data_IF_769681764165
#
_entry.id   IF_769681764165
#
_cell.length_a   1.000
_cell.length_b   1.000
_cell.length_c   1.000
_cell.angle_alpha   90.00
_cell.angle_beta   90.00
_cell.angle_gamma   90.00
#
_symmetry.space_group_name_H-M   'P 1'
#
loop_
_entity.id
_entity.type
_entity.pdbx_description
1 polymer ?
#
# COMPACT_ATOMS: atom_id res chain seq x y z
N UNK A 1 15.01 -26.75 -23.54
CA UNK A 1 15.81 -25.54 -22.50
C UNK A 1 15.02 -24.16 -22.73
N UNK A 2 14.06 -23.68 -22.05
CA UNK A 2 13.51 -22.59 -22.48
C UNK A 2 14.92 -21.12 -22.11
N UNK A 3 14.82 -20.73 -22.98
CA UNK A 3 15.61 -19.38 -22.49
C UNK A 3 15.31 -18.47 -21.12
N UNK A 4 15.53 -18.67 -20.03
CA UNK A 4 15.07 -17.84 -19.14
C UNK A 4 15.68 -16.22 -19.11
N UNK A 5 15.18 -14.98 -18.89
CA UNK A 5 15.86 -13.83 -19.39
C UNK A 5 16.83 -13.77 -18.65
N UNK A 6 17.83 -13.55 -18.69
CA UNK A 6 19.30 -12.96 -17.99
C UNK A 6 18.42 -11.71 -17.15
N UNK A 7 19.14 -11.91 -15.43
CA UNK A 7 18.54 -10.48 -14.71
C UNK A 7 20.03 -9.61 -15.43
N UNK A 8 19.67 -8.22 -16.35
CA UNK A 8 20.41 -7.33 -16.57
C UNK A 8 20.76 -6.27 -15.48
N UNK A 9 21.78 -6.63 -14.50
CA UNK A 9 21.83 -5.24 -13.68
C UNK A 9 22.32 -4.04 -14.50
N UNK A 10 21.34 -3.01 -14.41
CA UNK A 10 21.76 -1.93 -15.62
C UNK A 10 21.73 -0.68 -15.10
N UNK A 11 23.10 -0.32 -14.44
CA UNK A 11 23.51 0.80 -14.08
C UNK A 11 23.48 2.57 -14.60
N UNK A 12 22.16 2.75 -13.97
CA UNK A 12 20.99 4.27 -14.61
C UNK A 12 19.65 3.80 -13.94
N UNK A 13 19.24 2.90 -13.44
CA UNK A 13 18.02 2.92 -13.30
C UNK A 13 17.12 3.84 -12.50
N UNK A 14 16.22 4.50 -12.73
CA UNK A 14 15.53 4.78 -12.09
C UNK A 14 15.19 4.17 -10.61
N UNK A 15 14.71 4.97 -9.81
CA UNK A 15 14.55 4.22 -8.21
C UNK A 15 12.90 3.64 -8.71
N UNK A 16 12.13 2.54 -8.08
CA UNK A 16 11.61 1.90 -7.75
C UNK A 16 10.31 2.73 -7.29
N UNK A 17 10.38 3.79 -6.28
CA UNK A 17 9.29 4.88 -6.27
C UNK A 17 9.11 6.27 -7.03
N UNK A 18 10.23 6.48 -8.25
CA UNK A 18 10.49 7.25 -9.10
C UNK A 18 9.35 6.67 -10.43
N UNK A 19 9.70 5.30 -10.25
CA UNK A 19 8.60 4.60 -11.45
C UNK A 19 7.49 4.47 -11.15
N UNK A 20 7.48 4.40 -9.86
CA UNK A 20 5.78 4.43 -8.98
C UNK A 20 5.04 6.03 -9.67
N UNK A 21 5.79 6.71 -9.44
CA UNK A 21 5.37 8.20 -9.34
C UNK A 21 4.67 8.39 -10.75
N UNK A 22 5.82 7.68 -11.74
CA UNK A 22 5.73 8.16 -13.00
C UNK A 22 4.56 7.32 -13.59
N UNK A 23 4.34 6.26 -12.96
CA UNK A 23 2.87 5.41 -13.72
C UNK A 23 1.84 5.89 -13.20
N UNK A 24 1.65 6.60 -11.62
CA UNK A 24 0.41 7.54 -11.29
C UNK A 24 0.25 8.91 -12.13
N UNK A 25 1.11 8.96 -12.74
CA UNK A 25 1.03 10.71 -13.37
C UNK A 25 0.28 10.17 -15.03
N UNK A 26 1.14 8.98 -15.47
CA UNK A 26 1.09 8.64 -16.99
C UNK A 26 -0.54 7.59 -16.80
N UNK A 27 -0.87 7.19 -15.77
CA UNK A 27 -2.36 6.60 -15.66
C UNK A 27 -3.11 6.99 -15.09
N UNK A 28 -4.42 7.49 -15.27
CA UNK A 28 -5.52 8.16 -14.59
C UNK A 28 -6.81 7.07 -15.21
N UNK A 29 -7.39 6.02 -14.54
CA UNK A 29 -7.03 5.65 -13.19
C UNK A 29 -5.80 4.75 -13.28
N UNK A 30 -4.83 4.58 -12.32
CA UNK A 30 -3.46 3.81 -12.38
C UNK A 30 -4.40 2.34 -12.03
N UNK A 31 -4.25 1.27 -12.89
CA UNK A 31 -4.87 -0.19 -11.61
C UNK A 31 -4.00 -0.95 -11.44
N UNK A 32 -3.78 -1.39 -10.44
CA UNK A 32 -3.10 -2.02 -9.78
C UNK A 32 -3.16 -3.66 -9.06
N UNK A 33 -3.15 -4.17 -10.32
CA UNK A 33 -3.48 -5.63 -9.74
C UNK A 33 -2.62 -5.84 -8.49
N UNK A 34 -3.22 -7.23 -7.72
CA UNK A 34 -2.97 -7.88 -6.63
C UNK A 34 -2.36 -8.58 -6.57
N UNK A 35 -0.99 -8.83 -6.69
CA UNK A 35 0.04 -10.33 -6.89
C UNK A 35 0.81 -10.41 -5.79
N UNK A 36 0.47 -12.39 -5.58
CA UNK A 36 0.84 -12.82 -3.87
C UNK A 36 2.20 -13.35 -4.47
N UNK A 37 2.20 -13.29 -5.60
CA UNK A 37 4.22 -14.47 -5.38
C UNK A 37 4.71 -13.89 -7.13
N UNK A 38 6.03 -14.18 -7.23
CA UNK A 38 6.85 -13.92 -8.60
C UNK A 38 6.01 -14.32 -9.47
N UNK A 39 5.60 -15.24 -9.59
CA UNK A 39 4.96 -15.56 -10.91
C UNK A 39 3.59 -14.74 -11.60
N UNK A 40 2.54 -14.60 -10.33
CA UNK A 40 1.64 -13.62 -10.54
C UNK A 40 1.96 -12.00 -10.87
N UNK A 41 3.25 -11.70 -10.50
CA UNK A 41 3.68 -10.35 -10.58
C UNK A 41 4.57 -10.28 -12.34
N UNK A 42 4.87 -11.26 -12.65
CA UNK A 42 5.44 -11.89 -13.79
C UNK A 42 4.23 -12.19 -14.71
N UNK A 43 3.43 -12.25 -14.71
CA UNK A 43 1.55 -12.20 -15.40
C UNK A 43 1.43 -10.67 -15.29
N UNK A 44 1.25 -9.57 -14.54
CA UNK A 44 1.08 -8.62 -14.52
C UNK A 44 1.37 -7.87 -15.40
N UNK A 45 3.00 -7.93 -15.58
CA UNK A 45 3.79 -7.36 -16.17
C UNK A 45 3.69 -7.41 -17.76
N UNK A 46 3.31 -8.77 -17.84
CA UNK A 46 3.12 -8.98 -19.17
C UNK A 46 1.48 -9.10 -19.83
N UNK A 47 0.91 -8.65 -19.08
CA UNK A 47 -0.57 -8.43 -19.55
C UNK A 47 -0.75 -7.18 -19.29
N UNK A 48 0.52 -5.76 -19.29
CA UNK A 48 0.52 -4.28 -19.88
C UNK A 48 0.55 -3.87 -18.13
N UNK A 49 0.19 -4.35 -17.11
CA UNK A 49 0.05 -3.24 -15.95
C UNK A 49 1.35 -2.31 -15.85
N UNK A 50 1.03 -1.07 -15.11
CA UNK A 50 2.30 -0.50 -15.00
C UNK A 50 2.71 -0.36 -13.57
N UNK A 51 1.76 -0.82 -12.69
CA UNK A 51 2.23 -1.22 -11.23
C UNK A 51 1.83 -2.35 -10.61
N UNK A 52 2.19 -3.43 -9.54
CA UNK A 52 1.52 -4.34 -9.10
C UNK A 52 1.72 -4.02 -7.17
N UNK A 53 0.55 -4.46 -6.91
CA UNK A 53 0.33 -4.66 -5.25
C UNK A 53 0.58 -5.65 -4.28
N UNK A 54 1.35 -5.79 -3.20
CA UNK A 54 1.56 -6.90 -2.30
C UNK A 54 0.62 -6.89 -1.14
N UNK A 55 -0.19 -7.56 -0.48
CA UNK A 55 -1.07 -7.53 0.41
C UNK A 55 -0.68 -8.36 1.49
N UNK A 56 -0.94 -7.55 2.49
CA UNK A 56 -0.49 -8.13 3.87
C UNK A 56 -1.39 -9.45 4.01
N UNK A 57 -2.79 -9.55 4.01
CA UNK A 57 -3.58 -10.28 3.79
C UNK A 57 -3.30 -11.70 2.80
N UNK A 58 -2.66 -11.09 1.67
CA UNK A 58 -2.53 -12.07 0.66
C UNK A 58 -0.90 -12.77 0.99
N UNK A 59 -0.16 -12.52 1.32
CA UNK A 59 1.26 -13.00 2.43
C UNK A 59 0.52 -13.65 3.25
N UNK A 60 -0.36 -13.28 4.24
CA UNK A 60 -0.36 -14.39 5.58
C UNK A 60 -1.21 -15.30 4.93
N UNK A 61 -2.36 -15.76 3.57
CA UNK A 61 -3.06 -16.47 3.35
C UNK A 61 -2.18 -17.69 2.58
N UNK A 62 -1.86 -16.98 1.52
CA UNK A 62 -0.72 -17.86 -0.03
C UNK A 62 0.89 -18.00 1.10
N UNK A 63 0.99 -17.49 1.66
CA UNK A 63 2.25 -18.11 2.06
C UNK A 63 2.03 -18.62 3.06
N UNK A 64 1.87 -17.87 4.39
CA UNK A 64 1.65 -18.74 5.43
C UNK A 64 0.47 -19.84 6.20
N UNK A 65 -0.80 -19.54 4.68
CA UNK A 65 -1.77 -20.00 5.56
C UNK A 65 -2.79 -19.71 6.72
N UNK A 66 -2.33 -18.69 7.02
CA UNK A 66 -2.96 -17.75 8.38
C UNK A 66 -3.83 -17.18 7.67
N UNK A 67 -4.64 -16.23 9.15
CA UNK A 67 -5.89 -15.33 8.49
C UNK A 67 -4.99 -14.16 8.88
N UNK A 68 -5.58 -13.02 8.25
CA UNK A 68 -5.02 -11.46 8.24
C UNK A 68 -5.44 -10.77 9.33
N UNK A 69 -4.92 -10.83 10.45
CA UNK A 69 -4.83 -10.72 12.08
C UNK A 69 -3.60 -10.11 12.40
N UNK A 70 -2.80 -9.22 12.18
CA UNK A 70 -1.22 -8.83 12.15
C UNK A 70 -0.69 -10.20 12.43
N UNK A 71 -0.64 -10.95 12.22
CA UNK A 71 0.27 -12.27 12.50
C UNK A 71 1.95 -12.29 12.05
N UNK A 72 1.31 -12.04 10.56
CA UNK A 72 2.79 -11.46 9.99
C UNK A 72 3.62 -10.98 10.41
N UNK A 73 5.06 -10.94 10.27
CA UNK A 73 6.41 -10.13 10.77
C UNK A 73 6.58 -8.87 9.14
N UNK A 74 7.74 -8.15 9.97
CA UNK A 74 7.99 -7.52 8.45
C UNK A 74 9.03 -8.37 7.62
N UNK A 75 9.75 -9.47 8.14
CA UNK A 75 10.39 -10.15 7.76
C UNK A 75 9.28 -11.27 6.55
N UNK A 76 8.57 -11.85 7.27
CA UNK A 76 7.67 -12.91 6.58
C UNK A 76 7.36 -11.96 5.04
N UNK A 77 6.73 -10.49 5.58
CA UNK A 77 6.74 -9.48 3.83
C UNK A 77 7.83 -9.76 3.13
N UNK A 78 8.56 -8.96 3.53
CA UNK A 78 9.93 -8.95 3.14
C UNK A 78 10.60 -10.33 2.19
N UNK A 79 10.03 -11.01 2.49
CA UNK A 79 10.86 -12.61 1.79
C UNK A 79 9.65 -12.84 0.47
N UNK A 80 8.93 -12.42 0.31
CA UNK A 80 7.78 -12.16 -0.69
C UNK A 80 8.32 -10.64 -1.42
N UNK A 81 8.12 -9.96 -1.02
CA UNK A 81 8.84 -8.41 -1.39
C UNK A 81 9.71 -8.75 -2.47
N UNK A 82 10.75 -9.43 -1.82
CA UNK A 82 12.34 -9.94 -2.41
C UNK A 82 12.21 -10.86 -3.93
N UNK A 83 11.05 -11.49 -3.40
CA UNK A 83 10.78 -12.84 -4.41
C UNK A 83 10.32 -12.09 -6.10
N UNK A 84 9.05 -10.68 -5.41
CA UNK A 84 8.69 -10.32 -6.51
C UNK A 84 9.56 -9.38 -7.08
N UNK A 85 9.87 -8.10 -6.69
CA UNK A 85 10.94 -7.18 -7.06
C UNK A 85 12.11 -7.78 -7.94
N UNK A 86 12.68 -9.17 -7.32
CA UNK A 86 13.82 -9.73 -8.51
C UNK A 86 12.76 -10.65 -9.44
N UNK A 87 11.85 -10.58 -10.02
CA UNK A 87 10.54 -11.53 -10.69
C UNK A 87 10.40 -10.48 -11.63
N UNK A 88 9.98 -9.06 -11.88
CA UNK A 88 8.98 -7.87 -12.47
C UNK A 88 10.27 -6.97 -12.42
N UNK A 89 10.15 -5.80 -12.79
CA UNK A 89 10.61 -4.58 -13.35
C UNK A 89 9.62 -3.82 -12.81
N UNK A 90 8.04 -3.99 -12.47
CA UNK A 90 7.57 -2.98 -12.31
C UNK A 90 7.21 -2.87 -10.89
N UNK A 91 7.07 -1.60 -10.48
CA UNK A 91 6.98 -0.91 -9.21
C UNK A 91 6.10 -1.71 -8.34
N UNK A 92 6.29 -1.88 -7.19
CA UNK A 92 5.57 -2.43 -6.41
C UNK A 92 5.01 -1.86 -5.28
N UNK A 93 3.93 -1.72 -4.90
CA UNK A 93 3.11 -1.22 -3.57
C UNK A 93 2.99 -2.18 -2.61
N UNK A 94 3.46 -2.29 -1.33
CA UNK A 94 3.33 -3.42 -0.20
C UNK A 94 2.30 -2.51 0.89
N UNK A 95 1.67 -3.47 1.32
CA UNK A 95 0.93 -3.66 2.42
C UNK A 95 1.86 -3.80 3.51
N UNK A 96 1.95 -2.70 4.83
CA UNK A 96 2.96 -2.84 5.82
C UNK A 96 2.04 -3.19 6.85
N UNK A 97 0.59 -3.18 7.36
CA UNK A 97 -0.20 -3.24 7.98
C UNK A 97 0.06 -1.29 9.21
N UNK A 98 0.03 -1.78 10.47
CA UNK A 98 0.45 -0.76 11.14
C UNK A 98 1.75 -0.69 11.37
N UNK A 99 2.68 -0.96 10.77
CA UNK A 99 4.61 -0.43 10.69
C UNK A 99 4.78 -1.60 11.55
N UNK A 100 4.69 -2.80 12.10
CA UNK A 100 5.42 -3.66 12.91
C UNK A 100 5.82 -2.97 14.19
N UNK A 101 5.61 -1.91 14.67
CA UNK A 101 5.77 -1.55 15.85
C UNK A 101 6.26 0.17 15.96
N UNK A 102 6.74 0.84 16.94
CA UNK A 102 7.10 1.87 16.79
C UNK A 102 7.11 2.60 16.36
N UNK A 103 7.64 4.20 16.30
CA UNK A 103 7.95 5.21 15.48
C UNK A 103 9.63 4.44 14.78
N UNK A 104 10.33 3.93 15.80
CA UNK A 104 11.90 3.19 15.04
C UNK A 104 11.49 2.23 14.31
N UNK A 105 10.89 1.38 14.88
CA UNK A 105 10.42 0.15 13.82
C UNK A 105 9.63 0.62 12.48
N UNK A 106 9.11 1.56 12.42
CA UNK A 106 8.13 2.04 11.14
C UNK A 106 9.43 2.53 10.85
N UNK A 107 10.32 3.50 11.16
CA UNK A 107 11.92 3.62 10.25
C UNK A 107 12.44 3.12 9.85
N UNK A 108 12.71 1.72 10.55
CA UNK A 108 13.40 0.74 9.40
C UNK A 108 12.68 -0.10 8.81
N UNK A 109 11.43 -0.48 9.05
CA UNK A 109 10.53 -0.71 8.05
C UNK A 109 10.69 -0.29 6.45
N UNK A 110 10.31 1.19 6.73
CA UNK A 110 10.27 1.86 5.36
C UNK A 110 11.91 2.02 4.45
N UNK A 111 13.07 1.73 5.43
CA UNK A 111 14.20 1.70 4.73
C UNK A 111 14.66 -0.07 4.38
N UNK A 112 13.95 -1.07 5.09
CA UNK A 112 13.91 -2.28 4.40
C UNK A 112 13.33 -2.64 3.18
N UNK A 113 11.98 -1.77 3.09
CA UNK A 113 11.62 -1.81 2.07
C UNK A 113 12.10 -0.96 0.54
N UNK A 114 12.68 0.17 0.86
CA UNK A 114 13.45 0.53 -0.07
C UNK A 114 14.67 -0.25 -0.51
N UNK A 115 15.21 -0.79 0.32
CA UNK A 115 16.52 -1.71 0.12
C UNK A 115 15.98 -2.87 -0.43
N UNK A 116 14.35 -3.63 -0.59
CA UNK A 116 14.16 -4.56 -1.12
C UNK A 116 13.61 -4.00 -2.18
N UNK A 117 13.78 -2.74 -3.43
CA UNK A 117 13.42 -2.76 -4.52
C UNK A 117 11.76 -1.91 -4.07
N UNK A 118 11.17 -1.99 -3.40
CA UNK A 118 9.91 -1.52 -3.18
C UNK A 118 9.40 0.21 -3.76
N UNK A 119 8.28 0.17 -4.62
CA UNK A 119 8.45 1.54 -5.25
C UNK A 119 7.49 2.42 -4.14
N UNK A 120 6.60 1.75 -3.23
CA UNK A 120 5.56 2.55 -1.97
C UNK A 120 5.27 1.31 -1.15
N UNK A 121 4.43 1.85 -0.21
CA UNK A 121 4.00 1.29 0.68
C UNK A 121 2.59 1.87 1.37
N UNK A 122 1.62 0.76 1.91
CA UNK A 122 0.88 1.66 2.52
C UNK A 122 0.69 1.18 4.08
N UNK A 123 -0.05 2.48 5.24
CA UNK A 123 -0.04 1.93 6.04
C UNK A 123 -1.12 2.27 7.14
N UNK A 124 -1.63 1.50 8.05
CA UNK A 124 -2.96 1.99 8.64
C UNK A 124 -2.88 2.51 9.91
N UNK A 125 -4.20 2.88 10.38
CA UNK A 125 -4.59 3.74 11.84
C UNK A 125 -5.16 2.66 12.62
N UNK A 126 -5.36 1.86 12.67
CA UNK A 126 -5.47 0.43 13.36
C UNK A 126 -4.43 0.28 14.62
N UNK A 127 -5.16 0.02 15.48
CA UNK A 127 -3.98 -1.13 16.66
C UNK A 127 -3.19 -2.14 16.02
N UNK A 128 -1.99 -2.52 16.41
CA UNK A 128 -1.17 -3.89 16.12
C UNK A 128 -2.06 -4.71 15.39
N UNK A 129 -3.02 -5.60 16.85
CA UNK A 129 -3.56 -6.26 16.70
C UNK A 129 -4.80 -6.11 15.34
N UNK A 130 -4.66 -5.49 13.94
CA UNK A 130 -5.15 -5.37 13.29
C UNK A 130 -6.23 -6.49 12.60
N UNK A 131 -7.15 -6.18 11.97
CA UNK A 131 -8.09 -6.79 11.50
C UNK A 131 -8.07 -6.51 10.25
N UNK A 132 -8.64 -7.26 8.85
CA UNK A 132 -8.83 -7.07 7.48
C UNK A 132 -9.74 -5.55 7.38
N UNK A 133 -9.81 -5.00 6.48
CA UNK A 133 -10.30 -3.49 6.59
C UNK A 133 -12.17 -3.72 6.90
N UNK A 134 -12.45 -4.51 5.32
CA UNK A 134 -13.28 -5.08 5.14
C UNK A 134 -14.62 -5.88 6.27
N UNK A 135 -13.22 -6.58 7.43
CA UNK A 135 -14.32 -6.88 8.69
C UNK A 135 -14.15 -5.70 9.19
N UNK A 136 -15.21 -6.59 10.75
CA UNK A 136 -16.35 -5.62 11.47
C UNK A 136 -15.37 -5.54 12.54
N UNK A 137 -15.13 -4.81 13.96
CA UNK A 137 -14.82 -4.60 15.42
C UNK A 137 -13.37 -4.22 14.98
N UNK A 138 -13.15 -3.33 14.25
CA UNK A 138 -11.98 -2.77 14.04
C UNK A 138 -11.39 -1.34 15.06
N UNK A 139 -10.45 -1.93 15.40
CA UNK A 139 -10.13 -0.85 17.06
C UNK A 139 -8.95 0.06 16.18
N UNK A 140 -9.14 1.79 16.21
CA UNK A 140 -8.13 2.55 15.61
C UNK A 140 -7.29 3.46 16.81
N UNK A 141 -6.10 3.40 16.19
CA UNK A 141 -5.27 4.12 17.04
C UNK A 141 -5.98 6.00 16.76
N UNK A 142 -5.46 7.05 18.07
CA UNK A 142 -5.73 8.07 18.23
C UNK A 142 -5.37 8.80 16.52
N UNK A 143 -5.84 9.76 16.07
CA UNK A 143 -5.46 10.60 15.11
C UNK A 143 -3.79 10.69 15.16
N UNK A 144 -3.58 11.50 16.60
CA UNK A 144 -2.24 11.95 16.46
C UNK A 144 -1.09 10.79 16.45
N UNK A 145 -1.40 9.78 17.48
CA UNK A 145 -0.59 8.15 17.18
C UNK A 145 -0.21 7.98 15.99
N UNK A 146 -1.11 8.02 15.12
CA UNK A 146 -1.14 7.72 13.21
C UNK A 146 -0.47 9.11 12.29
N UNK A 147 -0.68 10.23 13.08
CA UNK A 147 0.55 10.95 12.60
C UNK A 147 1.63 10.88 13.36
N UNK A 148 2.26 10.52 14.17
CA UNK A 148 3.33 10.36 14.86
C UNK A 148 4.18 9.01 13.83
N UNK A 149 3.22 8.28 13.75
CA UNK A 149 3.41 7.10 13.01
C UNK A 149 4.11 7.37 11.32
N UNK A 150 3.41 8.47 10.72
CA UNK A 150 3.01 9.00 8.99
C UNK A 150 4.87 9.69 9.25
N UNK A 151 4.86 10.70 10.24
CA UNK A 151 6.55 11.16 10.39
C UNK A 151 7.40 10.32 10.64
N UNK A 152 7.55 8.89 11.47
CA UNK A 152 8.40 7.86 11.17
C UNK A 152 8.40 7.52 10.30
N UNK A 153 7.87 7.67 8.73
CA UNK A 153 7.72 6.30 8.15
C UNK A 153 8.48 7.37 7.21
N UNK A 154 8.20 8.85 6.65
CA UNK A 154 8.67 9.88 6.26
C UNK A 154 10.42 10.13 6.59
N UNK A 155 11.00 10.08 8.18
CA UNK A 155 11.95 10.12 8.39
C UNK A 155 13.07 9.06 8.17
N UNK A 156 12.19 7.90 7.93
CA UNK A 156 12.97 6.08 7.29
C UNK A 156 13.20 6.49 5.70
N UNK A 157 12.85 7.61 5.03
CA UNK A 157 12.37 7.56 3.52
C UNK A 157 13.91 8.38 2.90
N UNK A 158 14.75 7.25 2.55
CA UNK A 158 16.32 7.57 1.98
C UNK A 158 15.94 7.82 0.67
N UNK A 159 14.85 7.50 -0.12
CA UNK A 159 14.78 7.58 -1.66
C UNK A 159 13.62 8.88 -1.54
N UNK A 160 13.94 9.64 -1.64
CA UNK A 160 12.86 10.96 -2.10
C UNK A 160 11.46 10.53 -2.69
N UNK A 161 11.80 9.98 -3.91
CA UNK A 161 11.04 9.44 -4.14
C UNK A 161 9.85 8.60 -4.06
N UNK A 162 10.32 7.58 -2.83
CA UNK A 162 9.84 6.40 -2.33
C UNK A 162 8.41 7.02 -2.07
N UNK A 163 6.92 6.23 -2.61
CA UNK A 163 5.81 6.94 -2.17
C UNK A 163 5.54 6.02 -0.96
N UNK A 164 5.06 6.87 0.44
CA UNK A 164 3.88 6.83 1.28
C UNK A 164 2.65 6.85 1.26
N UNK A 165 1.57 6.12 1.28
CA UNK A 165 0.13 6.20 1.63
C UNK A 165 -0.19 5.89 2.92
N UNK A 166 -1.17 6.70 3.61
CA UNK A 166 -1.65 6.44 4.58
C UNK A 166 -2.87 5.83 4.82
N UNK A 167 -3.31 4.66 5.07
CA UNK A 167 -4.31 4.17 4.75
C UNK A 167 -5.57 4.54 6.31
N UNK A 168 -6.52 4.65 6.39
CA UNK A 168 -7.65 5.27 7.32
C UNK A 168 -8.56 3.79 6.91
N UNK A 169 -8.87 3.52 8.40
CA UNK A 169 -10.05 2.57 8.37
C UNK A 169 -11.31 3.16 8.77
N UNK A 170 -10.95 4.28 9.39
CA UNK A 170 -11.88 5.30 10.25
C UNK A 170 -13.54 5.20 9.65
N UNK A 171 -13.97 5.05 8.40
CA UNK A 171 -14.73 5.31 7.47
C UNK A 171 -16.23 4.46 8.46
N UNK A 172 -15.86 3.05 8.74
CA UNK A 172 -16.99 2.64 9.38
C UNK A 172 -17.28 3.06 10.75
N UNK A 173 -16.47 3.51 11.61
CA UNK A 173 -16.35 3.79 13.03
C UNK A 173 -16.68 5.18 13.69
N UNK A 174 -15.91 6.38 12.97
CA UNK A 174 -16.14 7.78 12.80
C UNK A 174 -17.04 8.10 11.29
N UNK A 175 -17.30 7.63 10.20
CA UNK A 175 -18.13 8.41 9.53
C UNK A 175 -17.07 8.53 8.32
N UNK A 176 -17.59 9.56 7.20
CA UNK A 176 -16.70 10.02 6.58
C UNK A 176 -15.75 11.37 6.72
N UNK A 177 -16.73 12.06 7.93
CA UNK A 177 -16.42 13.48 8.33
C UNK A 177 -15.43 12.95 9.39
N UNK A 178 -15.21 12.01 10.03
CA UNK A 178 -14.15 11.79 11.00
C UNK A 178 -13.39 10.90 9.68
N UNK A 179 -13.11 10.77 8.90
CA UNK A 179 -12.12 10.24 8.18
C UNK A 179 -11.31 11.23 7.02
N UNK A 180 -12.38 11.88 6.81
CA UNK A 180 -11.82 12.96 6.12
C UNK A 180 -10.65 14.20 7.20
N UNK A 181 -11.23 13.91 8.50
CA UNK A 181 -10.35 15.13 9.34
C UNK A 181 -9.08 14.25 9.76
N UNK A 182 -9.04 13.10 9.74
CA UNK A 182 -7.95 11.77 9.76
C UNK A 182 -6.60 12.14 8.41
N UNK A 183 -7.26 11.83 7.17
CA UNK A 183 -6.72 12.19 6.42
C UNK A 183 -6.30 13.67 5.71
N UNK A 184 -6.40 14.19 6.19
CA UNK A 184 -6.56 15.94 6.20
C UNK A 184 -4.90 16.43 6.97
N UNK A 185 -4.92 15.56 7.80
CA UNK A 185 -3.45 15.66 9.02
C UNK A 185 -2.50 15.10 8.52
N UNK A 186 -3.01 13.73 7.95
CA UNK A 186 -2.01 12.79 7.48
C UNK A 186 -1.51 12.80 6.43
N UNK A 187 -1.94 13.94 5.41
CA UNK A 187 -1.53 14.50 4.38
C UNK A 187 -0.42 15.81 4.65
N UNK A 188 -1.08 16.12 5.53
CA UNK A 188 0.22 17.53 6.26
C UNK A 188 1.34 17.04 7.06
N UNK A 189 0.98 15.59 7.28
CA UNK A 189 2.42 14.94 7.59
C UNK A 189 3.33 14.73 7.37
N UNK A 190 3.01 14.51 5.59
CA UNK A 190 3.75 13.90 4.54
C UNK A 190 3.52 12.82 3.85
N UNK A 191 2.27 12.42 3.77
CA UNK A 191 2.01 11.08 3.10
C UNK A 191 1.39 11.43 1.48
N UNK A 192 1.73 11.30 0.88
CA UNK A 192 2.22 11.33 -0.28
C UNK A 192 0.70 10.80 -1.32
N UNK A 193 -0.16 9.78 -0.29
CA UNK A 193 -1.44 9.35 -0.89
C UNK A 193 -2.65 8.89 0.19
N UNK A 194 -3.68 8.78 -0.24
CA UNK A 194 -4.64 8.03 0.72
C UNK A 194 -5.12 6.64 0.26
N UNK A 195 -5.19 5.97 1.52
CA UNK A 195 -5.92 4.69 0.71
C UNK A 195 -7.28 4.78 2.01
N UNK A 196 -8.77 5.01 1.26
CA UNK A 196 -9.94 5.41 2.02
C UNK A 196 -10.28 3.63 2.12
N UNK A 197 -10.21 2.82 2.95
CA UNK A 197 -10.77 1.95 3.23
C UNK A 197 -12.02 1.04 3.33
N UNK A 198 -12.81 0.46 2.79
CA UNK A 198 -14.21 0.10 2.52
C UNK A 198 -15.31 1.19 2.60
N UNK A 199 -14.58 1.85 1.90
CA UNK A 199 -16.10 3.15 1.22
C UNK A 199 -17.01 2.40 0.27
N UNK A 200 -17.71 2.74 0.04
CA UNK A 200 -19.64 2.16 0.26
C UNK A 200 -20.25 2.89 -0.99
N UNK A 201 -19.51 4.42 -1.45
CA UNK A 201 -19.90 4.90 -2.71
C UNK A 201 -19.11 5.55 -2.97
N UNK A 202 -19.30 6.63 -4.12
CA UNK A 202 -18.69 7.22 -5.31
C UNK A 202 -18.46 8.61 -4.52
N UNK A 203 -19.58 8.67 -3.95
CA UNK A 203 -19.62 10.22 -3.13
C UNK A 203 -18.67 10.14 -2.01
N UNK A 204 -18.44 8.82 -1.20
CA UNK A 204 -17.30 9.07 -0.38
C UNK A 204 -16.19 9.27 -0.92
N UNK A 205 -15.31 8.83 -1.61
CA UNK A 205 -14.24 9.35 -3.14
C UNK A 205 -14.55 10.86 -2.75
N UNK A 206 -15.38 11.23 -3.46
CA UNK A 206 -15.84 12.46 -3.98
C UNK A 206 -15.73 13.55 -3.04
N UNK A 207 -16.11 13.17 -1.78
CA UNK A 207 -16.28 13.95 -0.92
C UNK A 207 -14.67 14.37 -0.22
N UNK A 208 -14.03 12.94 -0.35
CA UNK A 208 -11.94 12.81 0.27
C UNK A 208 -11.59 13.78 -0.73
N UNK A 209 -11.71 13.68 -2.10
CA UNK A 209 -11.31 13.72 -3.33
C UNK A 209 -11.25 15.78 -3.22
N UNK A 210 -12.33 16.06 -2.39
CA UNK A 210 -12.89 18.27 -2.33
C UNK A 210 -11.78 18.01 -1.19
N UNK A 211 -11.07 17.84 -0.86
CA UNK A 211 -10.29 17.81 0.43
C UNK A 211 -9.01 18.04 0.62
N UNK A 212 -8.73 16.85 -0.35
CA UNK A 212 -6.99 16.73 -0.84
C UNK A 212 -6.55 16.63 -1.98
N UNK A 213 -5.51 16.80 -2.31
CA UNK A 213 -4.93 16.87 -3.59
C UNK A 213 -3.84 15.96 -4.42
N UNK A 214 -3.47 14.82 -3.54
CA UNK A 214 -2.92 14.04 -3.24
C UNK A 214 -3.89 12.36 -3.62
N UNK A 215 -3.21 11.69 -4.29
CA UNK A 215 -3.83 9.97 -5.06
C UNK A 215 -4.34 9.60 -4.23
N UNK A 216 -6.05 8.95 -4.54
CA UNK A 216 -6.89 8.69 -3.32
C UNK A 216 -6.30 6.56 -4.48
N UNK A 217 -6.28 6.33 -3.12
CA UNK A 217 -6.69 4.30 -3.89
C UNK A 217 -7.46 4.16 -3.53
N UNK A 218 -8.88 3.26 -4.37
CA UNK A 218 -9.83 2.49 -4.17
C UNK A 218 -9.66 1.08 -4.09
N UNK A 219 -9.85 0.40 -3.01
CA UNK A 219 -9.78 -0.93 -2.83
C UNK A 219 -10.88 -1.41 -3.38
N UNK A 220 -10.96 -1.98 -4.71
CA UNK A 220 -11.86 -2.88 -5.84
C UNK A 220 -11.50 -4.49 -5.45
N UNK A 221 -12.25 -5.01 -4.23
CA UNK A 221 -11.60 -6.17 -4.11
C UNK A 221 -13.17 -7.29 -3.73
N UNK A 222 -12.95 -8.54 -4.48
CA UNK A 222 -14.13 -9.25 -4.25
C UNK A 222 -14.78 -9.50 -3.15
N UNK A 223 -15.62 -10.03 -2.58
CA UNK A 223 -16.59 -10.03 -1.19
C UNK A 223 -16.15 -9.13 -0.15
N UNK A 224 -15.67 -8.28 -0.70
CA UNK A 224 -15.38 -6.64 0.20
C UNK A 224 -16.55 -5.84 0.58
N UNK A 225 -16.51 -4.63 1.05
CA UNK A 225 -17.43 -3.70 1.43
C UNK A 225 -17.89 -3.06 0.21
N UNK A 226 -16.95 -2.45 -0.29
CA UNK A 226 -17.04 -1.53 -1.54
C UNK A 226 -17.31 -2.48 -2.27
N UNK A 227 -18.18 -1.52 -3.00
CA UNK A 227 -19.13 -2.48 -4.49
C UNK A 227 -17.77 -2.16 -5.31
N UNK A 228 -18.00 -3.31 -6.43
CA UNK A 228 -17.32 -3.32 -7.70
C UNK A 228 -17.20 -2.42 -8.74
N UNK A 229 -16.79 -1.29 -8.63
CA UNK A 229 -16.72 -0.10 -9.32
C UNK A 229 -15.91 -0.45 -10.89
N UNK A 230 -16.33 -0.10 -12.08
CA UNK A 230 -15.37 -0.29 -12.81
C UNK A 230 -14.67 1.05 -13.33
N UNK A 231 -13.40 0.79 -14.21
CA UNK A 231 -12.87 1.77 -14.15
C UNK A 231 -13.36 2.98 -15.07
N UNK A 232 -14.69 3.11 -15.78
CA UNK A 232 -15.08 4.39 -15.95
C UNK A 232 -15.74 5.03 -15.28
N UNK A 233 -16.18 4.47 -14.17
CA UNK A 233 -16.99 5.15 -13.08
C UNK A 233 -15.82 5.81 -12.03
#
# INVERSE_FOLDING_TARGET
>A
MGNWPRVHYNSSTMSAGKKFRNALKDNKPLIIPGTINAYSAILAEKSGHQAIYLSGGGVAAASYGIPDLGITSLEDVLTDVKRITNASSLPLLVDIDTGWGGAFNISKTIKSMIDAGCGAVHMEDQVSQKRCGHRPNKSLVTKEEMQDRIKAAVDGRHDESFFIMARTDAVASEGINGAIDRISAYVEDGADGIFLEAATSLEEYSAVKDKIEVPILANITEFGKTPLFNKDE
#
